data_IF_667397014623
#
_entry.id   IF_667397014623
#
_cell.length_a   1.000
_cell.length_b   1.000
_cell.length_c   1.000
_cell.angle_alpha   90.00
_cell.angle_beta   90.00
_cell.angle_gamma   90.00
#
_symmetry.space_group_name_H-M   'P 1'
#
loop_
_entity.id
_entity.type
_entity.pdbx_description
1 polymer ?
#
# COMPACT_ATOMS: atom_id res chain seq x y z
N UNK A 1 -36.77 30.16 -74.71
CA UNK A 1 -36.07 31.27 -74.29
C UNK A 1 -35.86 30.66 -72.84
N UNK A 2 -34.63 30.49 -72.60
CA UNK A 2 -33.64 31.08 -71.40
C UNK A 2 -34.22 30.47 -69.50
N UNK A 3 -33.59 29.23 -69.29
CA UNK A 3 -32.20 29.92 -68.02
C UNK A 3 -33.55 29.38 -67.45
N UNK A 4 -33.36 28.04 -66.29
CA UNK A 4 -31.95 27.28 -65.28
C UNK A 4 -31.50 28.22 -64.24
N UNK A 5 -31.60 27.04 -63.06
CA UNK A 5 -30.27 27.23 -62.07
C UNK A 5 -30.55 28.01 -60.50
N UNK A 6 -31.29 27.22 -59.60
CA UNK A 6 -30.64 26.82 -58.16
C UNK A 6 -31.02 28.15 -57.19
N UNK A 7 -31.53 27.31 -56.14
CA UNK A 7 -31.20 28.08 -54.58
C UNK A 7 -31.66 26.98 -53.31
N UNK A 8 -31.11 25.82 -53.10
CA UNK A 8 -30.60 25.81 -52.36
C UNK A 8 -31.08 25.32 -51.03
N UNK A 9 -31.38 24.38 -50.95
CA UNK A 9 -31.04 23.73 -49.22
C UNK A 9 -30.40 23.86 -48.25
N UNK A 10 -31.12 24.85 -46.88
CA UNK A 10 -30.12 25.32 -46.14
C UNK A 10 -30.42 24.60 -44.93
N UNK A 11 -29.72 23.10 -45.16
CA UNK A 11 -29.45 22.42 -44.20
C UNK A 11 -28.26 22.04 -43.64
N UNK A 12 -28.26 22.12 -42.28
CA UNK A 12 -26.90 21.64 -41.90
C UNK A 12 -26.13 23.12 -41.59
N UNK A 13 -25.91 23.59 -40.23
CA UNK A 13 -24.64 23.43 -39.23
C UNK A 13 -24.04 23.45 -38.51
N UNK A 14 -24.79 22.68 -37.23
CA UNK A 14 -24.92 22.54 -35.96
C UNK A 14 -23.98 21.72 -35.43
N UNK A 15 -22.40 21.37 -35.74
CA UNK A 15 -21.17 20.92 -35.16
C UNK A 15 -20.93 21.27 -34.34
N UNK A 16 -21.63 20.83 -33.07
CA UNK A 16 -21.54 20.56 -31.66
C UNK A 16 -20.49 19.74 -31.50
N UNK A 17 -18.97 19.93 -31.30
CA UNK A 17 -18.15 19.13 -30.85
C UNK A 17 -18.80 18.74 -29.21
N UNK A 18 -19.09 17.86 -29.51
CA UNK A 18 -18.96 17.06 -27.54
C UNK A 18 -17.64 16.57 -27.38
N UNK A 19 -17.10 17.63 -26.94
CA UNK A 19 -15.23 17.34 -26.19
C UNK A 19 -16.08 16.65 -25.20
N UNK A 20 -15.35 15.11 -25.50
CA UNK A 20 -16.20 14.12 -24.54
C UNK A 20 -14.26 14.04 -23.98
N UNK A 21 -14.12 14.80 -22.70
CA UNK A 21 -13.35 14.74 -21.89
C UNK A 21 -13.36 13.61 -21.08
N UNK A 22 -11.98 12.19 -21.84
CA UNK A 22 -11.86 10.70 -21.42
C UNK A 22 -11.82 11.12 -19.13
N UNK A 23 -12.64 10.70 -19.05
CA UNK A 23 -12.81 10.79 -17.26
C UNK A 23 -10.91 9.75 -17.41
N UNK A 24 -10.44 10.31 -16.71
CA UNK A 24 -9.25 9.51 -16.11
C UNK A 24 -9.47 8.55 -14.81
N UNK A 25 -9.27 7.41 -15.75
CA UNK A 25 -9.63 6.38 -14.99
C UNK A 25 -8.31 6.47 -13.87
N UNK A 26 -8.61 6.53 -12.74
CA UNK A 26 -7.38 6.58 -11.74
C UNK A 26 -7.40 5.48 -11.73
N UNK A 27 -6.01 5.00 -12.62
CA UNK A 27 -5.38 4.00 -12.34
C UNK A 27 -5.50 3.25 -11.16
N UNK A 28 -6.24 2.07 -10.74
CA UNK A 28 -5.98 1.33 -9.50
C UNK A 28 -4.89 1.50 -9.23
N UNK A 29 -4.29 1.55 -7.67
CA UNK A 29 -3.22 1.02 -6.68
C UNK A 29 -2.80 -0.21 -7.12
N UNK A 30 -1.52 -0.05 -7.49
CA UNK A 30 -0.90 -1.23 -8.03
C UNK A 30 -0.14 -1.99 -6.91
N UNK A 31 -0.68 -2.43 -6.40
CA UNK A 31 -0.36 -3.02 -4.67
C UNK A 31 0.23 -4.21 -5.20
N UNK A 32 1.32 -4.31 -4.19
CA UNK A 32 2.39 -5.53 -4.10
C UNK A 32 1.51 -6.89 -3.30
N UNK A 33 1.51 -8.09 -4.29
CA UNK A 33 0.70 -9.13 -3.57
C UNK A 33 1.37 -9.44 -1.89
N UNK A 34 0.24 -9.84 -0.97
CA UNK A 34 0.81 -10.27 -0.10
C UNK A 34 1.40 -11.40 -0.13
N UNK A 35 2.69 -11.76 0.70
CA UNK A 35 3.40 -12.71 0.73
C UNK A 35 2.79 -13.56 1.97
N UNK A 36 3.20 -14.95 1.47
CA UNK A 36 2.92 -16.18 2.17
C UNK A 36 2.64 -15.97 4.04
N UNK A 37 2.15 -16.87 4.35
CA UNK A 37 2.38 -16.56 5.89
C UNK A 37 3.72 -17.07 6.24
N UNK A 38 4.83 -16.93 7.38
CA UNK A 38 6.20 -17.35 7.50
C UNK A 38 6.36 -17.60 9.19
N UNK A 39 6.85 -18.79 9.52
CA UNK A 39 7.37 -18.98 10.73
C UNK A 39 8.29 -18.37 11.20
N UNK A 40 8.78 -18.23 12.74
CA UNK A 40 8.28 -18.81 13.60
C UNK A 40 6.91 -17.80 14.18
N UNK A 41 5.78 -18.40 14.73
CA UNK A 41 5.51 -17.89 15.50
C UNK A 41 5.24 -17.19 16.57
N UNK A 42 4.84 -15.87 16.27
CA UNK A 42 5.40 -14.16 16.99
C UNK A 42 4.10 -13.30 16.81
N UNK A 43 4.24 -12.17 18.09
CA UNK A 43 3.61 -11.65 18.29
C UNK A 43 4.74 -10.11 18.47
N UNK A 44 4.08 -9.15 17.40
CA UNK A 44 5.11 -7.51 17.27
C UNK A 44 3.90 -6.39 17.91
N UNK A 45 4.45 -5.73 18.44
CA UNK A 45 3.65 -4.59 18.66
C UNK A 45 4.43 -3.44 17.74
N UNK A 46 3.99 -2.93 17.17
CA UNK A 46 4.56 -1.85 17.01
C UNK A 46 3.71 0.01 17.14
N UNK A 47 4.58 0.90 16.81
CA UNK A 47 4.12 2.01 16.71
C UNK A 47 4.10 2.45 15.18
N UNK A 48 3.11 2.96 14.94
CA UNK A 48 3.35 3.67 13.10
C UNK A 48 2.70 5.08 12.98
N UNK A 49 3.77 5.59 12.80
CA UNK A 49 3.12 7.11 12.46
C UNK A 49 3.07 7.49 10.92
N UNK A 50 2.28 7.88 10.68
CA UNK A 50 2.06 7.98 9.02
C UNK A 50 2.02 9.37 8.77
N UNK A 51 2.76 10.14 8.09
CA UNK A 51 2.59 11.01 7.85
C UNK A 51 2.78 11.48 5.77
N UNK A 52 1.94 12.93 5.85
CA UNK A 52 1.59 13.14 4.74
C UNK A 52 1.37 14.73 4.17
N UNK A 53 1.79 15.48 3.19
CA UNK A 53 1.84 16.57 2.98
C UNK A 53 1.35 17.32 4.01
N UNK A 54 -0.21 17.40 4.91
CA UNK A 54 -1.23 18.63 4.76
C UNK A 54 -1.18 17.33 6.64
N UNK A 55 -0.98 16.51 6.93
CA UNK A 55 -1.65 15.46 7.99
C UNK A 55 -0.55 14.67 8.23
N UNK A 56 -0.74 14.03 9.89
CA UNK A 56 0.05 12.96 10.49
C UNK A 56 -1.11 12.11 11.48
N UNK A 57 -0.69 10.90 11.24
CA UNK A 57 -1.74 9.88 12.08
C UNK A 57 -0.71 8.99 12.48
N UNK A 58 -1.32 8.48 13.79
CA UNK A 58 -0.56 7.60 14.92
C UNK A 58 -1.83 6.59 15.13
N UNK A 59 -0.86 5.11 15.14
CA UNK A 59 -1.71 3.79 15.32
C UNK A 59 -0.68 3.44 16.33
N UNK A 60 -0.77 1.99 16.87
CA UNK A 60 -0.16 1.02 17.18
C UNK A 60 -0.83 -0.41 16.68
N UNK A 61 -0.30 -0.87 15.95
CA UNK A 61 -0.37 -2.33 15.01
C UNK A 61 0.02 -3.21 16.09
N UNK A 62 -0.92 -4.16 16.21
CA UNK A 62 -0.40 -5.77 16.82
C UNK A 62 -0.71 -6.42 15.58
N UNK A 63 0.86 -7.05 15.28
CA UNK A 63 1.23 -7.81 14.10
C UNK A 63 1.17 -9.43 14.58
N UNK A 64 0.52 -10.60 14.40
CA UNK A 64 0.49 -11.51 14.94
C UNK A 64 1.05 -12.72 13.72
N UNK A 65 2.14 -13.42 13.49
CA UNK A 65 2.17 -14.60 12.15
C UNK A 65 3.15 -15.73 12.65
N UNK A 66 2.21 -16.77 12.24
CA UNK A 66 2.93 -18.04 12.02
C UNK A 66 3.04 -18.35 10.87
N UNK A 67 3.27 -19.67 10.51
CA UNK A 67 3.42 -20.89 9.68
C UNK A 67 2.22 -20.42 8.10
N UNK A 68 0.99 -20.28 9.28
CA UNK A 68 -0.06 -20.86 8.29
C UNK A 68 -1.24 -19.11 8.39
N UNK A 69 -0.93 -18.44 9.01
CA UNK A 69 -1.73 -16.84 9.43
C UNK A 69 -0.89 -15.51 9.55
N UNK A 70 -1.37 -14.85 9.37
CA UNK A 70 -1.04 -13.04 9.57
C UNK A 70 -2.38 -12.76 10.03
N UNK A 71 -2.46 -12.39 11.30
CA UNK A 71 -3.20 -11.09 11.87
C UNK A 71 -2.57 -9.96 12.29
N UNK A 72 -3.73 -8.49 11.46
CA UNK A 72 -2.90 -8.07 12.54
C UNK A 72 -4.38 -6.47 12.64
N UNK A 73 -4.18 -6.03 13.71
CA UNK A 73 -5.19 -5.34 14.76
C UNK A 73 -4.47 -3.90 14.90
N UNK A 74 -5.07 -2.85 13.99
CA UNK A 74 -4.73 -1.46 14.05
C UNK A 74 -5.77 -0.60 15.44
N UNK A 75 -5.07 0.12 16.60
CA UNK A 75 -6.09 0.41 17.42
C UNK A 75 -5.66 2.17 17.57
N UNK A 76 -5.83 2.90 17.61
CA UNK A 76 -6.03 4.03 18.13
C UNK A 76 -5.10 4.41 18.84
N UNK A 77 -4.12 5.65 19.07
CA UNK A 77 -4.02 5.73 20.37
C UNK A 77 -4.62 5.69 21.68
N UNK A 78 -5.75 5.67 22.05
CA UNK A 78 -6.77 5.46 23.12
C UNK A 78 -6.83 4.26 23.30
N UNK A 79 -6.60 3.41 21.87
CA UNK A 79 -6.57 2.05 22.36
C UNK A 79 -8.05 1.41 21.68
N UNK A 80 -8.85 2.22 20.66
CA UNK A 80 -9.71 1.46 20.19
C UNK A 80 -9.22 1.17 18.92
N UNK A 81 -10.13 0.01 18.44
CA UNK A 81 -10.04 -0.94 17.27
C UNK A 81 -10.45 0.39 16.42
N UNK A 82 -9.60 0.25 15.45
CA UNK A 82 -9.61 1.38 13.79
C UNK A 82 -9.70 0.23 13.05
N UNK A 83 -8.80 -1.44 12.88
CA UNK A 83 -9.34 -1.99 11.90
C UNK A 83 -8.60 -3.33 12.36
N UNK A 84 -9.39 -4.53 11.64
CA UNK A 84 -8.58 -5.95 12.36
C UNK A 84 -8.52 -6.40 10.33
N UNK A 85 -7.48 -7.46 10.54
CA UNK A 85 -6.93 -7.96 9.03
C UNK A 85 -6.93 -9.28 9.16
N UNK A 86 -6.77 -10.14 8.74
CA UNK A 86 -6.58 -11.49 9.09
C UNK A 86 -6.56 -11.92 7.48
N UNK A 87 -4.99 -13.20 7.18
CA UNK A 87 -4.42 -13.35 5.75
C UNK A 87 -4.38 -15.22 6.25
N UNK A 88 -4.86 -15.94 5.47
CA UNK A 88 -4.77 -17.27 5.85
C UNK A 88 -3.72 -17.90 4.48
N UNK A 89 -2.88 -17.14 3.48
CA UNK A 89 -2.24 -17.41 2.63
C UNK A 89 -3.11 -17.44 1.22
N UNK A 90 -4.34 -17.30 1.78
CA UNK A 90 -5.21 -17.70 0.06
C UNK A 90 -6.15 -16.49 0.17
N UNK A 91 -6.55 -15.83 1.17
CA UNK A 91 -7.81 -14.91 1.12
C UNK A 91 -7.50 -14.23 2.15
N UNK A 92 -7.41 -12.62 1.72
CA UNK A 92 -7.92 -11.48 3.15
C UNK A 92 -8.96 -11.28 3.25
N UNK A 93 -8.94 -10.97 4.62
CA UNK A 93 -10.61 -10.64 5.27
C UNK A 93 -9.68 -9.09 6.16
N UNK A 94 -10.83 -8.41 6.09
CA UNK A 94 -10.46 -7.02 6.94
C UNK A 94 -11.79 -6.25 7.03
N UNK A 95 -11.51 -6.08 8.36
CA UNK A 95 -12.69 -5.03 8.94
C UNK A 95 -12.09 -3.65 9.47
N UNK A 96 -12.86 -1.99 8.72
CA UNK A 96 -12.01 -1.03 9.10
C UNK A 96 -13.29 -0.07 9.98
N UNK A 97 -13.44 -0.08 11.10
CA UNK A 97 -13.74 1.19 11.70
C UNK A 97 -13.84 2.25 10.79
N UNK A 98 -15.62 2.80 10.83
CA UNK A 98 -15.41 4.38 10.24
C UNK A 98 -13.94 5.54 11.10
N UNK A 99 -13.98 5.37 11.98
CA UNK A 99 -12.67 5.60 12.68
C UNK A 99 -11.74 6.37 11.66
N UNK A 100 -11.42 5.06 10.88
CA UNK A 100 -10.02 5.09 10.27
C UNK A 100 -9.92 6.18 8.83
N UNK A 101 -9.11 6.89 8.64
CA UNK A 101 -9.55 7.78 7.51
C UNK A 101 -8.90 7.03 6.60
N UNK A 102 -10.34 7.49 5.44
CA UNK A 102 -10.15 6.46 4.58
C UNK A 102 -8.88 6.57 3.75
N UNK A 103 -7.74 7.46 3.62
CA UNK A 103 -6.78 6.83 3.22
C UNK A 103 -5.92 6.07 3.61
N UNK A 104 -6.02 5.71 4.45
CA UNK A 104 -5.46 3.95 5.64
C UNK A 104 -6.44 3.08 4.63
N UNK A 105 -5.83 2.19 4.40
CA UNK A 105 -6.45 1.09 4.45
C UNK A 105 -5.24 0.04 5.11
N UNK A 106 -6.22 -0.89 5.21
CA UNK A 106 -5.44 -2.29 6.13
C UNK A 106 -4.44 -2.95 5.33
N UNK A 107 -4.84 -3.49 3.76
CA UNK A 107 -4.22 -3.79 3.81
C UNK A 107 -2.92 -3.01 2.75
N UNK A 108 -2.73 -1.89 2.53
CA UNK A 108 -1.57 -1.23 1.93
C UNK A 108 -0.78 -0.92 3.75
N UNK A 109 -1.00 -1.12 4.85
CA UNK A 109 -0.19 -1.02 6.37
C UNK A 109 0.49 -2.35 6.17
N UNK A 110 -0.25 -3.40 5.30
CA UNK A 110 0.29 -4.93 5.93
C UNK A 110 1.30 -5.26 4.45
N UNK A 111 1.00 -4.70 3.69
CA UNK A 111 1.95 -4.47 2.38
C UNK A 111 3.08 -4.02 2.52
N UNK A 112 3.23 -2.67 3.25
CA UNK A 112 4.39 -1.78 3.88
C UNK A 112 5.16 -2.42 4.83
N UNK A 113 4.38 -2.94 6.02
CA UNK A 113 4.93 -4.08 6.95
C UNK A 113 5.62 -5.14 6.23
N UNK A 114 5.23 -6.00 5.49
CA UNK A 114 5.70 -6.88 4.57
C UNK A 114 7.08 -6.15 3.98
N UNK A 115 7.07 -5.15 3.17
CA UNK A 115 7.97 -4.51 2.37
C UNK A 115 9.29 -4.53 3.43
N UNK A 116 9.17 -3.81 4.67
CA UNK A 116 10.11 -3.37 5.60
C UNK A 116 10.27 -4.67 6.43
N UNK A 117 9.67 -5.73 6.59
CA UNK A 117 9.81 -6.78 7.92
C UNK A 117 10.27 -8.53 7.13
N UNK A 118 10.03 -8.48 6.21
CA UNK A 118 10.13 -9.83 5.31
C UNK A 118 10.97 -10.42 4.83
N UNK A 119 11.57 -11.45 4.64
CA UNK A 119 12.77 -12.17 4.17
C UNK A 119 12.98 -11.52 2.94
N UNK A 120 13.60 -10.70 1.94
CA UNK A 120 13.66 -10.28 0.78
C UNK A 120 13.72 -11.44 -0.06
N UNK A 121 13.88 -12.38 -0.31
CA UNK A 121 14.05 -13.53 -0.72
C UNK A 121 12.37 -14.36 -1.16
N UNK A 122 11.84 -14.19 0.18
CA UNK A 122 10.06 -14.34 0.17
C UNK A 122 9.17 -13.28 -0.57
N UNK A 123 9.52 -12.06 -0.54
CA UNK A 123 8.98 -11.09 -1.18
C UNK A 123 9.34 -10.76 -3.05
N UNK A 124 10.68 -11.35 -3.21
CA UNK A 124 10.51 -11.65 -4.27
C UNK A 124 10.40 -12.45 -5.64
N UNK A 125 9.77 -13.70 -4.69
CA UNK A 125 8.98 -15.30 -5.36
C UNK A 125 7.89 -14.64 -5.90
N UNK A 126 7.39 -13.51 -5.13
CA UNK A 126 5.55 -12.87 -5.60
C UNK A 126 5.75 -11.24 -6.70
N UNK A 127 6.69 -11.08 -7.13
CA UNK A 127 7.16 -9.25 -7.34
C UNK A 127 6.06 -9.83 -9.14
N UNK A 128 5.50 -9.23 -9.29
CA UNK A 128 5.08 -8.44 -10.87
C UNK A 128 5.93 -8.76 -11.97
N UNK A 129 5.32 -8.89 -12.85
CA UNK A 129 6.45 -8.33 -14.13
C UNK A 129 6.91 -7.09 -13.91
N UNK A 130 8.14 -6.46 -14.39
CA UNK A 130 8.63 -5.25 -14.35
C UNK A 130 8.94 -4.85 -12.99
N UNK A 131 8.52 -5.17 -11.43
CA UNK A 131 8.69 -4.90 -10.47
C UNK A 131 9.88 -5.92 -9.70
N UNK A 132 10.70 -5.07 -8.93
CA UNK A 132 12.06 -5.29 -8.38
C UNK A 132 12.19 -4.43 -7.22
N UNK A 133 12.58 -5.80 -6.01
CA UNK A 133 13.03 -5.39 -5.01
C UNK A 133 14.91 -5.69 -4.71
N UNK A 134 14.94 -4.49 -4.32
CA UNK A 134 16.48 -4.60 -3.75
C UNK A 134 16.80 -4.34 -2.55
N UNK A 135 18.26 -5.11 -1.60
CA UNK A 135 18.20 -4.57 -0.34
C UNK A 135 19.80 -4.36 -0.57
N UNK A 136 20.38 -3.11 -0.30
CA UNK A 136 21.15 -2.60 -0.23
C UNK A 136 22.02 -1.54 0.94
N UNK A 137 22.92 -1.56 1.77
CA UNK A 137 23.18 -0.95 2.92
C UNK A 137 22.43 -0.65 3.53
N UNK A 138 21.60 -1.26 4.35
CA UNK A 138 20.75 -1.21 5.25
C UNK A 138 19.28 -0.34 4.52
N UNK A 139 19.28 -0.47 3.19
CA UNK A 139 17.66 -0.05 2.82
C UNK A 139 17.36 -0.82 1.49
N UNK A 140 15.71 -0.95 1.69
CA UNK A 140 15.35 -1.26 0.35
C UNK A 140 14.50 -0.39 -0.68
N UNK A 141 14.97 -0.84 -2.23
CA UNK A 141 14.42 0.04 -2.54
C UNK A 141 13.25 -0.89 -3.77
N UNK A 142 11.89 -0.62 -3.36
CA UNK A 142 11.12 -1.05 -4.63
C UNK A 142 10.93 -0.68 -5.81
N UNK A 143 11.07 -0.76 -7.29
CA UNK A 143 11.33 -0.05 -8.65
C UNK A 143 10.43 -1.03 -9.09
N UNK A 144 9.00 0.10 -9.89
CA UNK A 144 8.26 -0.50 -10.60
C UNK A 144 8.77 0.14 -11.82
N UNK A 145 8.80 -0.70 -13.15
CA UNK A 145 9.15 -0.11 -14.63
C UNK A 145 10.08 0.69 -14.57
N UNK A 146 11.04 0.48 -13.67
CA UNK A 146 12.10 1.75 -13.80
C UNK A 146 12.22 2.58 -13.15
N UNK A 147 11.02 3.13 -12.44
CA UNK A 147 10.61 4.19 -11.40
C UNK A 147 10.66 3.54 -9.71
N UNK A 148 11.13 4.12 -9.38
CA UNK A 148 11.54 3.98 -7.40
C UNK A 148 9.97 4.41 -7.11
N UNK A 149 8.91 3.62 -6.20
CA UNK A 149 8.37 3.74 -5.51
C UNK A 149 7.99 3.78 -4.18
N UNK A 150 8.85 2.73 -4.03
CA UNK A 150 9.06 2.57 -2.05
C UNK A 150 10.54 2.68 -1.62
N UNK A 151 10.86 3.60 -0.91
CA UNK A 151 12.77 3.56 -0.20
C UNK A 151 12.07 3.20 1.50
N UNK A 152 12.95 1.92 1.81
CA UNK A 152 12.93 1.47 3.13
C UNK A 152 14.18 2.04 3.81
N UNK A 153 14.67 2.60 4.98
CA UNK A 153 15.63 2.90 6.05
C UNK A 153 15.68 2.13 6.92
N UNK A 154 16.22 1.10 7.64
CA UNK A 154 16.61 0.70 8.71
C UNK A 154 17.58 1.70 9.84
N UNK A 155 17.18 2.80 10.50
CA UNK A 155 17.30 3.87 11.15
C UNK A 155 18.44 2.92 12.49
N UNK A 156 17.36 1.65 13.07
CA UNK A 156 17.98 1.00 14.16
C UNK A 156 17.90 -0.23 13.82
N UNK A 157 18.54 -1.47 12.72
CA UNK A 157 18.75 -2.77 12.76
C UNK A 157 18.74 -3.39 13.85
N UNK A 158 18.23 -4.71 13.82
CA UNK A 158 18.06 -6.02 14.83
C UNK A 158 18.02 -7.14 13.90
N UNK A 159 18.92 -8.04 14.22
CA UNK A 159 19.10 -9.15 13.30
C UNK A 159 17.97 -9.88 13.23
N UNK A 160 16.91 -9.67 14.50
CA UNK A 160 15.65 -10.27 14.72
C UNK A 160 14.66 -9.75 14.06
N UNK A 161 14.60 -8.15 14.42
CA UNK A 161 13.74 -7.69 13.81
C UNK A 161 13.49 -5.96 14.13
N UNK A 162 13.39 -5.28 13.09
CA UNK A 162 14.64 -3.86 12.87
C UNK A 162 13.30 -2.77 14.30
N UNK A 163 13.87 -2.29 15.00
CA UNK A 163 13.45 -0.86 16.15
C UNK A 163 13.14 0.08 15.67
N UNK A 164 13.52 0.61 14.43
CA UNK A 164 12.99 1.98 14.32
C UNK A 164 13.26 1.76 12.48
N UNK A 165 12.35 2.05 11.67
CA UNK A 165 12.70 2.73 10.69
C UNK A 165 11.42 3.13 9.70
N UNK A 166 12.01 4.00 8.57
CA UNK A 166 11.10 4.95 7.82
C UNK A 166 10.98 4.45 6.37
N UNK A 167 10.02 4.10 6.46
CA UNK A 167 9.72 4.05 4.93
C UNK A 167 8.98 5.50 3.99
N UNK A 168 9.21 5.40 2.78
CA UNK A 168 9.06 6.52 2.12
C UNK A 168 8.01 5.73 0.70
N UNK A 169 6.88 5.86 0.50
CA UNK A 169 5.89 5.46 -0.83
C UNK A 169 5.83 6.60 -1.38
N UNK A 170 6.56 6.34 -2.54
CA UNK A 170 6.49 7.86 -3.39
C UNK A 170 5.13 7.43 -4.63
N UNK A 171 4.62 6.69 -4.28
CA UNK A 171 3.11 5.98 -5.24
C UNK A 171 1.99 6.79 -4.44
N UNK A 172 2.53 6.58 -3.09
CA UNK A 172 1.06 7.48 -2.19
C UNK A 172 1.13 8.74 -1.70
N UNK A 173 2.85 9.10 -1.67
CA UNK A 173 3.05 10.41 -1.24
C UNK A 173 3.03 10.24 0.35
N UNK A 174 3.16 9.59 0.88
CA UNK A 174 3.45 9.25 2.53
C UNK A 174 5.15 8.93 3.02
N UNK A 175 5.35 9.17 4.25
CA UNK A 175 6.45 8.31 5.22
C UNK A 175 5.53 7.43 6.52
N UNK A 176 6.16 6.52 6.33
CA UNK A 176 6.07 5.89 7.61
C UNK A 176 6.81 6.14 8.34
N UNK A 177 7.26 6.16 9.79
CA UNK A 177 8.07 5.89 10.77
C UNK A 177 7.64 4.88 11.66
N UNK A 178 8.37 3.64 12.09
CA UNK A 178 7.88 2.48 12.48
C UNK A 178 8.75 2.05 13.74
N UNK A 179 8.18 2.63 14.52
CA UNK A 179 8.96 2.17 16.02
C UNK A 179 8.18 0.31 16.47
N UNK A 180 9.15 0.17 16.53
CA UNK A 180 8.89 -1.95 17.43
C UNK A 180 8.90 -1.36 18.87
N UNK A 181 7.91 -1.72 19.28
CA UNK A 181 7.69 -1.91 21.11
C UNK A 181 7.47 -3.04 21.59
N UNK A 182 7.50 -4.15 21.07
CA UNK A 182 8.09 -5.43 21.60
C UNK A 182 7.59 -6.69 20.66
N UNK A 183 8.58 -7.40 20.92
CA UNK A 183 8.74 -8.66 20.06
C UNK A 183 8.68 -9.90 20.49
N UNK A 184 7.68 -10.45 20.90
CA UNK A 184 7.39 -11.87 21.02
C UNK A 184 7.68 -13.42 20.60
N UNK A 185 8.20 -14.08 20.79
CA UNK A 185 8.06 -15.58 20.39
C UNK A 185 6.82 -15.82 20.69
N UNK A 186 6.06 -16.57 20.49
CA UNK A 186 4.64 -17.52 20.97
C UNK A 186 4.72 -18.72 20.28
N UNK A 187 4.07 -19.46 22.10
CA UNK A 187 4.06 -21.41 21.22
C UNK A 187 2.94 -21.66 19.91
N UNK A 188 3.65 -22.61 19.45
CA UNK A 188 2.54 -23.16 17.92
C UNK A 188 1.59 -23.82 18.95
#
# INVERSE_FOLDING_TARGET
MRIRILSAMFLLWLSGCALIQPEQVAAKPELMPIAQPLGPARRIVQQINAVWADRQESLLAVLELDAKHIAMAGLSNDGLSLFNLAYDGNTVVSDKSPLLPESLNPEFIISDLQLVYWPIAELQKKLPAGWRLEEVDKKRFLTIRGKKQVEVNYLSPDPVWPKAVELVNFQYNYRLNIKTISYDLIPE
#
